data_IF_762484115346
#
_entry.id   IF_762484115346
#
_cell.length_a   1.000
_cell.length_b   1.000
_cell.length_c   1.000
_cell.angle_alpha   90.00
_cell.angle_beta   90.00
_cell.angle_gamma   90.00
#
_symmetry.space_group_name_H-M   'P 1'
#
loop_
_entity.id
_entity.type
_entity.pdbx_description
1 polymer ?
#
# COMPACT_ATOMS: atom_id res chain seq x y z
N UNK A 1 3.10 -13.25 10.71
CA UNK A 1 4.46 -12.18 10.43
C UNK A 1 4.34 -10.93 10.66
N UNK A 2 3.91 -10.23 10.04
CA UNK A 2 4.10 -8.30 10.14
C UNK A 2 3.57 -8.12 11.05
N UNK A 3 2.30 -8.24 11.59
CA UNK A 3 2.32 -7.95 13.28
C UNK A 3 3.24 -8.37 14.06
N UNK A 4 3.76 -9.15 14.16
CA UNK A 4 4.91 -9.62 14.67
C UNK A 4 5.89 -9.03 14.72
N UNK A 5 6.35 -8.54 13.52
CA UNK A 5 7.42 -7.38 13.41
C UNK A 5 6.79 -6.26 13.60
N UNK A 6 5.40 -5.57 13.68
CA UNK A 6 5.32 -3.87 13.66
C UNK A 6 5.63 -3.85 15.40
N UNK A 7 4.81 -4.72 16.23
CA UNK A 7 5.48 -5.10 17.86
C UNK A 7 6.99 -5.17 18.03
N UNK A 8 7.19 -6.12 17.49
CA UNK A 8 8.71 -6.51 18.15
C UNK A 8 9.89 -5.31 17.73
N UNK A 9 10.01 -5.19 16.23
CA UNK A 9 11.03 -4.30 15.82
C UNK A 9 10.52 -2.85 15.98
N UNK A 10 9.34 -2.34 15.74
CA UNK A 10 8.82 -1.25 15.52
C UNK A 10 8.35 -0.64 16.72
N UNK A 11 7.78 -0.80 17.43
CA UNK A 11 7.08 -0.63 19.00
C UNK A 11 5.89 -0.43 18.86
N UNK A 12 5.02 -0.52 17.66
CA UNK A 12 3.89 -0.44 17.50
C UNK A 12 2.92 -1.22 18.78
N UNK A 13 2.25 -0.44 19.39
CA UNK A 13 1.17 -0.59 20.18
C UNK A 13 0.36 -2.07 20.11
N UNK A 14 0.44 -2.59 20.01
CA UNK A 14 -1.03 -4.37 19.74
C UNK A 14 -2.16 -3.99 19.72
N UNK A 15 -2.77 -3.25 20.80
CA UNK A 15 -3.86 -2.25 20.80
C UNK A 15 -3.90 -1.17 19.40
N UNK A 16 -2.97 -0.82 18.82
CA UNK A 16 -3.09 0.39 17.99
C UNK A 16 -3.26 -0.42 16.67
N UNK A 17 -2.80 -1.73 16.81
CA UNK A 17 -3.10 -2.65 15.27
C UNK A 17 -4.35 -3.61 15.04
N UNK A 18 -5.11 -2.86 14.39
CA UNK A 18 -6.44 -3.37 13.42
C UNK A 18 -5.92 -4.49 12.51
N UNK A 19 -6.95 -5.59 12.64
CA UNK A 19 -6.40 -6.86 11.57
C UNK A 19 -8.11 -7.26 11.10
N UNK A 20 -7.84 -7.23 9.80
CA UNK A 20 -9.33 -7.50 9.32
C UNK A 20 -8.58 -8.77 8.34
N UNK A 21 -9.98 -9.66 8.52
CA UNK A 21 -9.71 -10.59 7.74
C UNK A 21 -10.82 -11.68 7.30
N UNK A 22 -10.95 -12.17 6.19
CA UNK A 22 -12.27 -13.29 5.61
C UNK A 22 -11.55 -14.59 6.13
N UNK A 23 -10.47 -15.24 6.84
CA UNK A 23 -10.59 -16.85 7.15
C UNK A 23 -12.18 -16.91 8.11
N UNK A 24 -12.22 -17.91 7.30
CA UNK A 24 -13.73 -18.54 8.35
C UNK A 24 -13.40 -18.93 9.74
N UNK A 25 -14.23 -18.76 10.41
CA UNK A 25 -14.48 -18.75 11.61
C UNK A 25 -13.91 -18.07 12.29
N UNK A 26 -13.28 -16.94 11.75
CA UNK A 26 -12.42 -16.16 13.03
C UNK A 26 -13.22 -15.02 13.52
N UNK A 27 -13.18 -14.48 14.64
CA UNK A 27 -13.29 -13.17 15.54
C UNK A 27 -13.29 -12.25 15.18
N UNK A 28 -12.36 -12.02 13.99
CA UNK A 28 -11.92 -10.37 13.58
C UNK A 28 -13.08 -9.77 12.85
N UNK A 29 -13.05 -8.41 12.57
CA UNK A 29 -13.76 -7.99 11.66
C UNK A 29 -12.95 -8.61 10.02
N UNK A 30 -14.37 -8.48 9.19
CA UNK A 30 -14.23 -9.20 7.98
C UNK A 30 -13.36 -7.67 7.34
N UNK A 31 -12.48 -7.93 6.34
CA UNK A 31 -11.84 -7.83 5.04
C UNK A 31 -13.02 -6.79 4.00
N UNK A 32 -13.88 -6.90 4.21
CA UNK A 32 -15.22 -6.06 3.27
C UNK A 32 -14.31 -4.30 2.85
N UNK A 33 -14.98 -4.18 1.28
CA UNK A 33 -14.77 -2.86 1.18
C UNK A 33 -14.53 -1.70 2.19
N UNK A 34 -15.95 -2.01 2.40
CA UNK A 34 -16.64 -0.82 3.80
C UNK A 34 -16.04 -0.66 4.45
N UNK A 35 -15.23 -2.23 5.51
CA UNK A 35 -14.41 -2.15 6.41
C UNK A 35 -13.27 -1.51 6.67
N UNK A 36 -12.53 -1.91 5.45
CA UNK A 36 -11.55 -1.12 5.22
C UNK A 36 -11.35 -0.07 4.85
N UNK A 37 -12.28 0.76 4.63
CA UNK A 37 -12.24 2.47 4.28
C UNK A 37 -12.76 3.08 5.54
N UNK A 38 -13.56 2.32 6.48
CA UNK A 38 -13.85 2.92 7.78
C UNK A 38 -12.55 2.67 8.56
N UNK A 39 -11.95 1.69 8.57
CA UNK A 39 -10.50 1.74 9.68
C UNK A 39 -9.18 2.53 9.17
N UNK A 40 -9.13 2.36 7.68
CA UNK A 40 -8.28 3.20 6.96
C UNK A 40 -8.47 5.08 7.76
N UNK A 41 -9.60 5.44 7.45
CA UNK A 41 -10.36 6.48 8.03
C UNK A 41 -10.34 6.93 9.21
N UNK A 42 -10.79 5.81 10.14
CA UNK A 42 -10.15 5.76 11.64
C UNK A 42 -8.49 5.92 12.29
N UNK A 43 -7.69 5.21 11.38
CA UNK A 43 -6.66 5.46 11.26
C UNK A 43 -6.17 6.53 11.36
N UNK A 44 -6.73 7.00 10.06
CA UNK A 44 -5.39 8.80 9.92
C UNK A 44 -6.33 9.93 10.61
N UNK A 45 -8.09 9.89 11.11
CA UNK A 45 -8.64 10.90 11.94
C UNK A 45 -8.04 10.65 13.32
N UNK A 46 -7.20 9.80 13.58
CA UNK A 46 -6.47 9.68 15.11
C UNK A 46 -5.13 10.06 14.79
N UNK A 47 -4.45 10.07 13.94
CA UNK A 47 -3.31 10.79 13.67
C UNK A 47 -3.37 12.29 14.15
N UNK A 48 -1.87 12.02 14.82
CA UNK A 48 -0.95 13.61 14.99
C UNK A 48 0.12 13.78 14.15
N UNK A 49 0.43 14.72 13.89
CA UNK A 49 1.41 15.66 13.18
C UNK A 49 2.90 14.79 13.61
N UNK A 50 3.37 14.62 12.17
CA UNK A 50 4.67 13.62 12.19
C UNK A 50 4.11 12.02 12.70
N UNK A 51 2.89 11.59 12.76
CA UNK A 51 2.58 10.22 12.71
C UNK A 51 3.64 9.19 11.62
N UNK A 52 3.15 7.60 12.08
CA UNK A 52 3.89 6.93 11.27
C UNK A 52 2.77 5.94 10.75
N UNK A 53 1.81 6.33 9.88
CA UNK A 53 0.89 5.15 9.80
C UNK A 53 0.92 3.84 8.79
N UNK A 54 0.81 2.98 8.81
CA UNK A 54 0.78 1.86 7.67
C UNK A 54 -0.16 0.89 7.76
N UNK A 55 -0.81 1.26 6.39
CA UNK A 55 -1.54 -0.09 5.68
C UNK A 55 -0.86 -1.07 4.79
N UNK A 56 -1.22 -2.37 5.55
CA UNK A 56 -0.57 -3.41 4.78
C UNK A 56 -1.48 -4.33 4.57
N UNK A 57 -2.01 -4.69 2.86
CA UNK A 57 -2.67 -5.42 2.34
C UNK A 57 -2.15 -6.81 1.61
N UNK A 58 -2.42 -7.86 1.84
CA UNK A 58 -2.24 -9.30 0.69
C UNK A 58 -3.54 -9.46 0.55
N UNK A 59 -3.72 -9.57 -1.01
CA UNK A 59 -5.21 -10.03 -1.19
C UNK A 59 -5.14 -9.93 -2.87
N UNK A 60 -6.27 -10.46 -3.08
CA UNK A 60 -6.29 -9.34 -4.61
C UNK A 60 -6.48 -8.23 -5.28
N UNK A 61 -5.84 -7.75 -6.08
CA UNK A 61 -6.16 -6.72 -6.78
C UNK A 61 -6.44 -6.84 -8.01
N UNK A 62 -7.29 -5.90 -8.76
CA UNK A 62 -7.72 -5.85 -10.03
C UNK A 62 -7.45 -4.43 -11.01
N UNK A 63 -7.98 -4.17 -12.15
CA UNK A 63 -8.18 -2.82 -12.44
C UNK A 63 -9.78 -2.51 -12.91
N UNK A 64 -9.91 -1.50 -12.59
CA UNK A 64 -11.08 -0.95 -12.91
C UNK A 64 -10.86 0.19 -14.02
N UNK A 65 -11.77 0.64 -14.42
CA UNK A 65 -11.62 1.56 -15.58
C UNK A 65 -13.07 2.72 -15.36
N UNK A 66 -12.43 3.57 -15.23
CA UNK A 66 -12.79 4.89 -15.13
C UNK A 66 -14.11 5.48 -16.41
N UNK A 67 -14.99 6.42 -16.00
CA UNK A 67 -15.86 7.04 -17.02
C UNK A 67 -15.12 7.74 -18.41
N UNK A 68 -13.87 7.74 -18.57
CA UNK A 68 -13.22 8.03 -19.49
C UNK A 68 -12.06 6.92 -19.79
N UNK A 69 -12.32 5.96 -19.83
CA UNK A 69 -11.81 5.01 -20.49
C UNK A 69 -10.22 4.13 -19.80
N UNK A 70 -10.12 5.29 -18.55
CA UNK A 70 -8.33 4.99 -18.61
C UNK A 70 -8.54 4.06 -16.93
N UNK A 71 -7.86 3.08 -17.09
CA UNK A 71 -7.90 2.02 -16.40
C UNK A 71 -6.99 2.54 -14.87
N UNK A 72 -7.76 1.96 -13.82
CA UNK A 72 -7.54 2.54 -12.28
C UNK A 72 -6.82 1.23 -11.68
N UNK A 73 -5.97 1.28 -10.91
CA UNK A 73 -5.80 -0.15 -10.06
C UNK A 73 -6.57 -0.03 -8.60
N UNK A 74 -7.00 -1.13 -8.30
CA UNK A 74 -7.81 -1.61 -7.26
C UNK A 74 -7.48 -2.53 -6.40
N UNK A 75 -7.36 -2.72 -5.36
CA UNK A 75 -7.40 -4.00 -4.28
C UNK A 75 -9.17 -4.09 -4.05
N UNK A 76 -9.19 -5.52 -3.78
CA UNK A 76 -10.55 -5.75 -3.53
C UNK A 76 -10.83 -6.85 -2.36
N UNK A 77 -11.81 -5.88 -1.72
CA UNK A 77 -12.39 -6.38 -0.30
C UNK A 77 -13.24 -8.11 -0.74
N UNK A 78 -13.43 -8.42 0.42
CA UNK A 78 -13.83 -9.85 0.82
C UNK A 78 -15.14 -10.14 -0.17
N UNK A 79 -16.62 -8.90 -0.35
CA UNK A 79 -17.46 -8.63 -0.76
C UNK A 79 -17.32 -8.11 -1.95
N UNK A 80 -16.10 -8.36 -2.90
CA UNK A 80 -15.79 -7.91 -3.92
C UNK A 80 -16.27 -6.50 -4.19
N UNK A 81 -16.52 -5.24 -2.86
CA UNK A 81 -16.27 -3.91 -3.03
C UNK A 81 -14.80 -3.49 -3.40
N UNK A 82 -14.68 -2.62 -4.43
CA UNK A 82 -12.97 -2.39 -4.54
C UNK A 82 -12.53 -0.89 -3.60
N UNK A 83 -11.48 -1.06 -3.55
CA UNK A 83 -10.84 0.80 -3.09
C UNK A 83 -9.53 0.51 -4.04
N UNK A 84 -9.58 1.63 -5.08
CA UNK A 84 -8.72 2.16 -6.53
C UNK A 84 -8.15 3.12 -5.68
N UNK A 85 -7.17 3.43 -6.40
CA UNK A 85 -5.47 4.26 -6.07
C UNK A 85 -6.68 5.85 -5.81
N UNK A 86 -7.44 6.50 -7.01
CA UNK A 86 -8.26 7.60 -6.16
C UNK A 86 -8.89 7.32 -4.56
N UNK A 87 -9.55 6.10 -4.11
CA UNK A 87 -9.63 6.34 -2.88
C UNK A 87 -8.59 6.66 -1.73
N UNK A 88 -7.48 6.20 -2.08
CA UNK A 88 -6.17 5.53 -1.28
C UNK A 88 -5.94 7.31 -1.64
N UNK A 89 -6.12 8.07 -2.59
CA UNK A 89 -5.17 9.42 -2.85
C UNK A 89 -5.89 10.34 -2.11
N UNK A 90 -7.05 10.27 -2.08
CA UNK A 90 -8.20 11.07 -0.93
C UNK A 90 -7.78 10.35 0.55
N UNK A 91 -7.57 9.13 0.76
CA UNK A 91 -6.96 9.03 2.53
C UNK A 91 -5.68 9.60 2.78
N UNK A 92 -4.46 9.58 1.68
CA UNK A 92 -3.35 10.22 1.94
C UNK A 92 -3.63 12.19 2.04
N UNK A 93 -4.38 12.41 1.32
CA UNK A 93 -4.55 13.68 0.84
C UNK A 93 -4.71 14.14 2.75
N UNK A 94 -5.57 13.65 3.13
CA UNK A 94 -6.38 13.93 4.81
C UNK A 94 -5.30 13.67 6.30
N UNK A 95 -4.06 13.12 5.87
CA UNK A 95 -3.36 13.26 6.67
C UNK A 95 -3.27 14.53 7.36
N UNK A 96 -2.54 14.62 8.62
CA UNK A 96 -1.70 15.94 9.16
C UNK A 96 -0.50 16.35 8.54
N UNK A 97 0.19 17.11 9.29
CA UNK A 97 1.08 17.86 8.97
C UNK A 97 2.61 16.72 9.17
N UNK A 98 3.64 16.56 8.08
CA UNK A 98 4.48 15.89 8.27
C UNK A 98 4.43 14.39 8.94
N UNK A 99 2.77 14.14 9.05
CA UNK A 99 2.41 12.46 9.44
C UNK A 99 2.37 11.38 7.69
N UNK A 100 3.17 10.48 7.32
CA UNK A 100 3.21 9.52 6.48
C UNK A 100 2.15 8.33 6.36
N UNK A 101 1.38 8.38 5.13
CA UNK A 101 1.00 6.55 5.39
C UNK A 101 2.06 5.85 4.41
N UNK A 102 2.37 5.23 5.01
CA UNK A 102 2.74 4.00 4.10
C UNK A 102 1.52 2.67 3.81
N UNK A 103 1.56 2.39 2.28
CA UNK A 103 1.13 1.09 2.14
C UNK A 103 2.11 0.10 1.56
N UNK A 104 1.84 -0.86 2.32
CA UNK A 104 2.59 -2.07 1.74
C UNK A 104 1.43 -3.56 1.21
N UNK A 105 1.76 -3.37 -0.32
CA UNK A 105 0.56 -3.85 -0.71
C UNK A 105 1.19 -4.66 -1.75
N UNK A 106 1.04 -6.28 -1.58
CA UNK A 106 1.30 -7.51 -1.88
C UNK A 106 0.15 -8.33 -2.23
N UNK A 107 -0.10 -7.60 -3.57
CA UNK A 107 -1.53 -7.85 -4.58
C UNK A 107 -0.89 -7.71 -6.04
N UNK A 108 -1.37 -8.54 -6.99
CA UNK A 108 -1.27 -7.73 -8.55
C UNK A 108 -1.73 -6.64 -8.25
N UNK A 109 -1.32 -5.50 -9.59
CA UNK A 109 -2.08 -4.60 -10.19
C UNK A 109 -2.17 -3.55 -8.97
N UNK A 110 -0.83 -3.53 -8.12
CA UNK A 110 -0.14 -2.36 -7.12
C UNK A 110 0.41 -1.35 -7.27
N UNK A 111 1.46 -1.20 -8.54
CA UNK A 111 1.99 -0.50 -8.68
C UNK A 111 1.91 1.04 -9.24
N UNK A 112 0.50 1.53 -8.22
CA UNK A 112 -0.27 2.63 -8.40
C UNK A 112 -1.17 3.17 -7.40
N UNK A 113 -1.30 2.06 -6.58
CA UNK A 113 -2.69 2.10 -5.77
C UNK A 113 -2.66 4.04 -5.17
N UNK A 114 -1.90 4.73 -5.13
CA UNK A 114 -1.99 5.73 -4.56
C UNK A 114 -1.85 6.65 -5.95
N UNK A 115 -3.15 7.13 -6.25
CA UNK A 115 -3.10 8.23 -7.72
C UNK A 115 -1.80 8.84 -7.60
N UNK A 116 -1.23 8.88 -9.02
CA UNK A 116 0.27 10.31 -8.97
C UNK A 116 1.00 10.06 -7.55
N UNK A 117 1.58 9.05 -7.17
CA UNK A 117 2.70 9.33 -6.80
C UNK A 117 4.01 8.64 -7.67
N UNK A 118 4.98 9.43 -7.05
CA UNK A 118 6.20 10.00 -8.07
C UNK A 118 7.02 8.27 -7.81
N UNK A 119 7.10 7.52 -9.13
CA UNK A 119 7.76 6.53 -8.82
C UNK A 119 9.29 6.65 -8.92
N UNK A 120 10.20 5.87 -7.61
CA UNK A 120 11.42 6.17 -7.40
C UNK A 120 12.10 5.00 -7.56
N UNK A 121 11.79 3.30 -7.91
CA UNK A 121 12.29 2.37 -8.06
C UNK A 121 11.38 1.63 -8.60
N UNK A 122 11.36 0.90 -10.12
CA UNK A 122 10.79 0.61 -11.07
C UNK A 122 10.10 1.07 -11.95
N UNK A 123 9.26 0.80 -13.04
CA UNK A 123 8.85 1.67 -14.17
C UNK A 123 7.92 2.56 -13.89
N UNK A 124 7.79 3.26 -14.33
CA UNK A 124 6.45 4.44 -14.78
C UNK A 124 5.40 3.97 -14.97
N UNK A 125 4.21 3.84 -14.49
CA UNK A 125 2.42 3.24 -14.04
C UNK A 125 1.87 3.30 -15.36
N UNK A 126 1.94 3.01 -16.46
CA UNK A 126 1.50 2.61 -17.85
C UNK A 126 0.70 1.96 -17.60
N UNK A 127 -0.78 2.02 -17.21
CA UNK A 127 -1.81 0.55 -17.21
C UNK A 127 -2.02 0.41 -18.48
N UNK A 128 -1.39 -1.28 -18.19
CA UNK A 128 -1.78 -2.26 -19.48
C UNK A 128 -2.77 -3.25 -19.15
N UNK A 129 -3.32 -3.70 -20.27
CA UNK A 129 -4.09 -4.89 -19.89
C UNK A 129 -3.11 -6.10 -18.77
N UNK A 130 -3.54 -6.97 -18.29
CA UNK A 130 -2.56 -7.85 -17.84
C UNK A 130 -2.54 -9.21 -19.21
N UNK A 131 -1.60 -10.23 -19.00
CA UNK A 131 -1.41 -10.70 -20.31
C UNK A 131 -2.18 -11.96 -19.84
N UNK A 132 -3.73 -12.03 -20.42
CA UNK A 132 -4.46 -13.20 -20.26
C UNK A 132 -4.27 -14.67 -20.00
N UNK A 133 -2.68 -14.66 -20.97
CA UNK A 133 -2.44 -16.28 -20.81
C UNK A 133 -1.69 -16.68 -19.60
N UNK A 134 -1.73 -16.15 -18.76
CA UNK A 134 -1.46 -16.32 -16.93
C UNK A 134 -2.31 -16.19 -15.90
N UNK A 135 -2.96 -17.27 -15.31
CA UNK A 135 -3.99 -16.81 -14.24
C UNK A 135 -3.00 -16.90 -12.80
N UNK A 136 -2.59 -16.26 -12.79
CA UNK A 136 -2.21 -15.38 -11.01
C UNK A 136 -3.50 -16.29 -10.03
N UNK A 137 -2.79 -16.53 -8.92
CA UNK A 137 -3.70 -16.48 -7.98
C UNK A 137 -4.19 -15.00 -7.19
N UNK A 138 -3.50 -13.96 -7.32
CA UNK A 138 -3.43 -12.99 -6.51
C UNK A 138 -4.02 -11.96 -7.85
N UNK A 139 -4.49 -12.10 -8.61
CA UNK A 139 -5.16 -11.04 -10.05
C UNK A 139 -6.81 -11.29 -10.19
N UNK A 140 -7.51 -10.53 -9.44
CA UNK A 140 -9.16 -10.93 -10.44
C UNK A 140 -9.03 -10.30 -11.18
N UNK A 141 -9.36 -10.79 -12.79
CA UNK A 141 -9.45 -10.79 -13.93
C UNK A 141 -10.67 -9.73 -14.42
N UNK A 142 -10.70 -9.07 -14.68
CA UNK A 142 -11.87 -7.75 -15.05
C UNK A 142 -12.92 -8.60 -15.70
N UNK A 143 -13.21 -9.59 -16.58
CA UNK A 143 -14.23 -10.38 -16.87
C UNK A 143 -15.07 -11.49 -16.15
N UNK A 144 -14.22 -11.73 -14.87
CA UNK A 144 -14.34 -12.84 -14.06
C UNK A 144 -15.14 -12.21 -12.96
N UNK A 145 -14.69 -10.74 -12.83
CA UNK A 145 -14.83 -9.53 -11.57
C UNK A 145 -16.29 -9.26 -12.19
N UNK A 146 -16.36 -8.60 -13.36
CA UNK A 146 -17.57 -8.04 -14.02
C UNK A 146 -18.85 -9.25 -13.89
N UNK A 147 -18.57 -10.62 -14.28
CA UNK A 147 -19.28 -11.71 -14.44
C UNK A 147 -20.12 -12.19 -12.90
N UNK A 148 -19.09 -11.92 -12.19
CA UNK A 148 -19.45 -12.11 -10.47
C UNK A 148 -20.91 -11.02 -10.11
N UNK A 149 -20.52 -9.74 -10.33
CA UNK A 149 -21.02 -8.87 -9.66
C UNK A 149 -22.56 -9.02 -11.15
N UNK A 150 -22.24 -8.82 -12.25
CA UNK A 150 -23.56 -8.84 -13.14
C UNK A 150 -24.45 -10.35 -12.57
N UNK A 151 -23.83 -11.11 -12.10
CA UNK A 151 -24.92 -12.83 -11.66
C UNK A 151 -25.54 -11.78 -10.26
N UNK A 152 -25.28 -10.87 -9.49
CA UNK A 152 -25.12 -10.75 -7.97
C UNK A 152 -26.58 -9.82 -7.96
N UNK A 153 -26.35 -8.51 -9.38
CA UNK A 153 -27.01 -7.33 -9.32
C UNK A 153 -28.09 -7.82 -10.69
N UNK A 154 -28.25 -8.45 -11.03
CA UNK A 154 -29.10 -9.14 -12.46
C UNK A 154 -29.04 -8.66 -13.47
N UNK A 155 -27.90 -6.76 -13.68
CA UNK A 155 -27.65 -6.44 -14.80
C UNK A 155 -26.74 -6.64 -15.63
N UNK A 156 -27.25 -6.29 -17.37
CA UNK A 156 -26.44 -6.40 -18.39
C UNK A 156 -26.21 -5.31 -18.69
N UNK A 157 -24.31 -4.89 -18.13
CA UNK A 157 -23.76 -3.87 -17.93
C UNK A 157 -22.41 -4.21 -18.40
N UNK A 158 -21.76 -3.55 -19.20
CA UNK A 158 -19.97 -3.80 -19.77
C UNK A 158 -19.53 -2.51 -18.06
N UNK A 159 -19.83 -1.96 -18.05
CA UNK A 159 -19.82 -0.90 -16.66
C UNK A 159 -19.67 -1.29 -15.26
N UNK A 160 -18.96 -1.63 -15.22
CA UNK A 160 -18.60 -2.20 -13.12
C UNK A 160 -18.92 -1.18 -12.24
N UNK A 161 -18.73 0.27 -12.87
CA UNK A 161 -19.50 0.81 -11.41
C UNK A 161 -21.00 1.00 -11.48
N UNK A 162 -21.46 0.35 -12.58
CA UNK A 162 -23.04 0.65 -11.88
C UNK A 162 -23.44 -0.70 -11.05
N UNK A 163 -22.41 -2.09 -11.63
CA UNK A 163 -23.12 -2.66 -10.17
C UNK A 163 -22.29 -2.82 -9.21
N UNK A 164 -21.18 -2.13 -8.86
CA UNK A 164 -20.76 -1.43 -7.63
C UNK A 164 -21.49 -0.92 -6.79
N UNK A 165 -22.18 0.00 -7.45
CA UNK A 165 -22.72 1.56 -6.86
C UNK A 165 -24.28 0.57 -6.78
N UNK A 166 -24.86 -0.15 -7.38
CA UNK A 166 -26.12 -1.05 -7.12
C UNK A 166 -26.17 -1.86 -6.01
N UNK A 167 -24.82 -2.59 -5.83
CA UNK A 167 -24.85 -3.80 -4.14
C UNK A 167 -24.21 -2.29 -3.08
N UNK A 168 -23.56 -1.62 -3.31
CA UNK A 168 -22.59 -1.00 -1.51
C UNK A 168 -23.42 0.48 -2.19
N UNK A 169 -24.57 0.97 -3.32
CA UNK A 169 -24.34 2.60 -2.60
C UNK A 169 -23.47 3.43 -1.94
N UNK A 170 -23.32 3.99 -1.39
CA UNK A 170 -22.73 5.46 -0.68
C UNK A 170 -21.06 4.71 -0.55
N UNK A 171 -21.15 3.13 -0.69
CA UNK A 171 -20.03 2.34 0.10
C UNK A 171 -19.68 2.09 -0.97
N UNK A 172 -19.50 2.08 -1.94
CA UNK A 172 -19.01 1.54 -3.84
C UNK A 172 -17.59 3.18 -3.49
N UNK A 173 -16.68 2.88 -4.40
CA UNK A 173 -16.03 4.14 -4.29
C UNK A 173 -15.92 5.38 -4.88
N UNK A 174 -15.41 6.19 -4.40
CA UNK A 174 -15.57 7.65 -4.93
C UNK A 174 -15.34 7.94 -6.22
N UNK A 175 -14.56 6.85 -7.22
CA UNK A 175 -14.39 6.92 -8.68
C UNK A 175 -15.55 6.55 -9.44
N UNK A 176 -16.64 5.62 -8.39
CA UNK A 176 -18.10 5.60 -9.11
C UNK A 176 -19.01 6.56 -8.41
N UNK A 177 -19.11 6.90 -7.33
CA UNK A 177 -19.92 7.78 -6.93
C UNK A 177 -19.73 8.98 -6.62
N UNK A 178 -18.91 9.61 -7.21
CA UNK A 178 -18.49 10.80 -7.42
C UNK A 178 -17.92 11.68 -8.64
N UNK A 179 -18.77 12.73 -9.45
CA UNK A 179 -17.97 13.34 -10.81
C UNK A 179 -16.79 13.30 -10.73
N UNK A 180 -16.13 13.69 -12.01
CA UNK A 180 -14.65 13.02 -12.33
C UNK A 180 -13.67 14.53 -11.61
N UNK A 181 -14.34 15.80 -11.90
CA UNK A 181 -13.74 17.30 -11.51
C UNK A 181 -13.82 16.84 -9.77
N UNK A 182 -14.97 16.25 -8.84
CA UNK A 182 -14.26 15.71 -7.62
C UNK A 182 -13.71 15.04 -7.07
N UNK A 183 -12.96 14.28 -8.13
CA UNK A 183 -11.53 12.85 -7.93
C UNK A 183 -10.95 13.92 -7.23
N UNK A 184 -10.02 13.06 -6.08
CA UNK A 184 -9.11 13.79 -5.32
C UNK A 184 -7.70 14.19 -6.37
N UNK A 185 -7.28 15.21 -6.77
CA UNK A 185 -5.85 15.34 -6.44
C UNK A 185 -4.64 15.64 -6.14
N UNK A 186 -3.42 15.09 -5.85
CA UNK A 186 -2.67 15.15 -4.97
C UNK A 186 -2.53 16.93 -4.49
N UNK A 187 -2.55 16.87 -3.17
CA UNK A 187 -2.52 18.11 -2.74
C UNK A 187 -1.02 18.93 -2.29
N UNK A 188 -0.13 17.90 -2.33
CA UNK A 188 1.23 18.43 -2.01
C UNK A 188 2.32 17.29 -2.49
N UNK A 189 3.29 17.34 -2.67
CA UNK A 189 4.02 16.21 -3.01
C UNK A 189 4.42 15.27 -2.01
N UNK A 190 4.01 15.25 -0.93
CA UNK A 190 5.08 14.24 0.22
C UNK A 190 3.43 13.50 1.24
N UNK A 191 3.14 12.76 1.34
CA UNK A 191 2.65 12.46 1.97
C UNK A 191 2.41 10.65 2.13
N UNK A 192 2.33 10.05 0.92
CA UNK A 192 2.15 8.67 0.62
C UNK A 192 3.57 7.84 0.29
N UNK A 193 3.71 7.19 0.99
CA UNK A 193 4.12 5.54 0.76
C UNK A 193 4.25 4.77 0.02
N UNK A 194 4.10 4.36 -0.95
CA UNK A 194 3.27 3.41 -1.56
C UNK A 194 4.43 2.26 -1.98
N UNK A 195 4.59 0.50 -1.58
CA UNK A 195 5.42 0.18 -1.63
C UNK A 195 4.65 -1.07 -2.67
N UNK A 196 4.27 -1.69 -3.62
CA UNK A 196 3.91 -2.91 -4.69
C UNK A 196 5.13 -4.20 -4.34
N UNK A 197 4.29 -5.35 -4.48
CA UNK A 197 4.83 -6.31 -4.75
C UNK A 197 5.60 -6.96 -6.26
N UNK A 198 5.04 -6.23 -7.03
CA UNK A 198 5.70 -6.22 -8.49
C UNK A 198 5.71 -5.14 -9.17
N UNK A 199 5.87 -5.04 -10.19
CA UNK A 199 5.62 -3.87 -11.64
C UNK A 199 4.18 -4.14 -12.14
N UNK A 200 3.94 -3.17 -12.45
CA UNK A 200 3.11 -3.19 -13.25
C UNK A 200 2.17 -4.07 -14.15
N UNK A 201 2.96 -4.59 -15.02
CA UNK A 201 3.16 -5.63 -15.62
C UNK A 201 2.84 -7.11 -15.41
N UNK A 202 3.50 -7.16 -13.98
CA UNK A 202 3.98 -8.29 -13.39
C UNK A 202 3.14 -9.02 -12.68
N UNK A 203 3.19 -10.95 -12.43
CA UNK A 203 2.17 -11.24 -11.66
C UNK A 203 2.74 -11.24 -10.29
N UNK A 204 2.05 -11.08 -8.92
CA UNK A 204 2.71 -11.66 -7.80
C UNK A 204 1.88 -12.80 -7.37
N UNK A 205 3.20 -13.73 -6.43
CA UNK A 205 2.87 -14.98 -6.54
C UNK A 205 2.95 -15.27 -4.90
N UNK A 206 2.28 -16.66 -4.13
CA UNK A 206 2.52 -17.00 -2.36
C UNK A 206 3.88 -17.98 -2.75
N UNK A 207 4.24 -17.94 -1.30
CA UNK A 207 5.59 -18.58 -0.90
C UNK A 207 4.89 -19.15 0.71
N UNK A 208 5.69 -19.79 1.21
CA UNK A 208 5.28 -20.31 2.56
C UNK A 208 5.90 -19.67 3.60
N UNK A 209 5.47 -19.22 4.82
CA UNK A 209 6.18 -18.85 5.66
C UNK A 209 7.31 -19.52 6.37
N UNK A 210 8.06 -19.25 7.68
CA UNK A 210 8.94 -20.19 8.64
C UNK A 210 7.76 -21.53 9.25
N UNK A 211 6.63 -21.43 9.03
CA UNK A 211 5.77 -23.09 9.58
C UNK A 211 5.02 -22.79 8.77
N UNK A 212 5.08 -22.98 7.58
CA UNK A 212 4.49 -23.58 5.71
C UNK A 212 3.61 -22.62 5.74
N UNK A 213 2.95 -22.06 6.30
CA UNK A 213 1.70 -21.15 5.94
C UNK A 213 1.71 -20.24 4.95
N UNK A 214 0.74 -20.29 3.89
CA UNK A 214 0.88 -19.78 2.67
C UNK A 214 1.01 -18.04 2.83
N UNK A 215 1.67 -17.27 2.44
CA UNK A 215 1.53 -16.22 2.37
C UNK A 215 2.28 -15.37 1.35
N UNK A 216 2.34 -14.05 1.35
CA UNK A 216 2.81 -13.44 -0.19
C UNK A 216 4.04 -13.95 0.02
N UNK A 217 4.84 -13.86 -1.63
CA UNK A 217 6.43 -13.47 -1.41
C UNK A 217 7.32 -12.21 -1.52
N UNK A 218 6.04 -11.46 -1.40
CA UNK A 218 6.73 -10.11 -1.49
C UNK A 218 6.83 -9.73 0.27
N UNK A 219 5.96 -9.97 0.81
CA UNK A 219 5.46 -10.06 2.33
C UNK A 219 6.33 -10.81 3.35
N UNK A 220 6.47 -11.59 2.68
CA UNK A 220 7.85 -12.74 3.35
C UNK A 220 9.35 -12.48 2.94
N UNK A 221 9.86 -11.91 2.24
CA UNK A 221 10.90 -11.69 1.76
C UNK A 221 10.47 -9.51 2.69
N UNK A 222 10.13 -9.24 2.66
CA UNK A 222 10.00 -8.23 3.58
C UNK A 222 10.64 -8.23 5.01
N UNK A 223 9.74 -8.90 5.19
CA UNK A 223 9.99 -9.55 6.95
C UNK A 223 11.77 -10.25 7.03
N UNK A 224 11.86 -11.11 6.09
CA UNK A 224 13.47 -11.24 5.80
C UNK A 224 14.10 -10.59 6.06
N UNK A 225 14.36 -9.65 5.52
CA UNK A 225 15.46 -8.04 5.21
C UNK A 225 15.13 -7.61 6.41
N UNK A 226 13.67 -7.44 7.23
CA UNK A 226 14.32 -6.39 8.39
C UNK A 226 14.74 -7.76 9.56
N UNK A 227 14.55 -8.65 9.60
CA UNK A 227 14.86 -9.89 10.83
C UNK A 227 16.13 -9.80 10.13
N UNK A 228 17.08 -9.44 9.17
CA UNK A 228 18.52 -9.86 8.93
C UNK A 228 18.87 -8.64 9.22
N UNK A 229 18.01 -7.19 9.26
CA UNK A 229 19.28 -5.99 8.91
C UNK A 229 18.73 -5.17 10.52
N UNK A 230 18.79 -5.41 11.34
CA UNK A 230 18.66 -4.96 12.92
C UNK A 230 18.76 -3.21 12.55
N UNK A 231 19.11 -2.88 11.77
CA UNK A 231 19.68 -1.33 12.07
C UNK A 231 18.16 -0.44 11.04
N UNK A 232 18.30 0.82 10.99
CA UNK A 232 17.44 1.44 10.04
C UNK A 232 17.78 1.22 8.47
N UNK A 233 16.30 1.06 8.09
CA UNK A 233 16.35 0.34 6.69
C UNK A 233 16.35 1.78 6.02
N UNK A 234 16.13 1.95 4.74
CA UNK A 234 15.45 3.37 4.45
C UNK A 234 14.61 2.40 3.43
N UNK A 235 13.59 3.66 2.69
CA UNK A 235 12.34 2.78 2.03
C UNK A 235 12.72 2.18 0.67
N UNK A 236 13.79 3.14 0.02
CA UNK A 236 14.41 2.53 -1.68
C UNK A 236 15.42 1.88 -1.06
N UNK A 237 16.48 1.32 -0.25
CA UNK A 237 17.08 0.47 0.65
C UNK A 237 15.99 -1.13 0.67
N UNK A 238 15.08 -1.14 1.19
CA UNK A 238 14.28 -1.90 1.35
C UNK A 238 13.68 -2.44 0.57
N UNK A 239 13.02 -1.69 -0.49
CA UNK A 239 12.58 -2.08 -1.64
C UNK A 239 13.53 -2.75 -2.83
N UNK A 240 15.04 -1.98 -3.35
CA UNK A 240 15.93 -2.97 -3.87
C UNK A 240 16.48 -3.91 -3.51
N UNK A 241 16.54 -4.03 -2.25
CA UNK A 241 16.91 -5.45 -1.54
C UNK A 241 15.87 -6.76 -1.94
N UNK A 242 14.79 -6.46 -1.67
CA UNK A 242 13.11 -7.40 -2.15
C UNK A 242 13.36 -7.71 -3.50
N UNK A 243 13.49 -6.57 -4.31
CA UNK A 243 13.47 -6.54 -5.50
C UNK A 243 14.91 -7.16 -6.27
N UNK A 244 16.28 -6.93 -5.24
CA UNK A 244 17.14 -8.36 -5.99
C UNK A 244 16.89 -9.82 -5.62
N UNK A 245 16.35 -10.21 -4.38
CA UNK A 245 15.82 -11.16 -3.89
C UNK A 245 14.67 -12.16 -4.94
N UNK A 246 13.22 -11.24 -5.33
CA UNK A 246 12.56 -12.06 -5.92
C UNK A 246 13.07 -11.88 -7.49
N UNK A 247 13.71 -10.87 -7.87
CA UNK A 247 13.80 -10.84 -9.12
C UNK A 247 15.01 -12.19 -10.11
N UNK A 248 15.34 -12.58 -9.42
CA UNK A 248 16.71 -13.14 -9.57
C UNK A 248 15.98 -15.00 -9.30
N UNK A 249 14.82 -15.31 -8.79
CA UNK A 249 14.29 -16.23 -8.63
C UNK A 249 13.78 -16.60 -10.27
N UNK A 250 14.28 -17.95 -10.47
CA UNK A 250 13.79 -18.77 -11.89
C UNK A 250 12.69 -18.86 -12.08
N UNK A 251 12.20 -18.97 -11.61
CA UNK A 251 10.37 -19.47 -11.49
C UNK A 251 9.37 -18.17 -10.56
N UNK A 252 8.65 -17.76 -11.74
CA UNK A 252 8.06 -16.64 -10.67
C UNK A 252 8.28 -15.32 -10.43
N UNK A 253 9.50 -14.71 -11.39
CA UNK A 253 9.98 -13.60 -10.57
C UNK A 253 9.39 -12.00 -10.81
N UNK A 254 9.92 -11.03 -9.63
CA UNK A 254 8.52 -10.12 -9.27
C UNK A 254 9.59 -9.35 -8.73
N UNK A 255 9.14 -7.83 -9.16
CA UNK A 255 9.78 -7.13 -8.82
C UNK A 255 9.49 -5.77 -8.10
N UNK A 256 9.77 -5.90 -6.96
CA UNK A 256 8.96 -4.83 -6.25
C UNK A 256 8.97 -3.23 -6.40
N UNK A 257 8.49 -2.39 -6.79
CA UNK A 257 8.33 -0.83 -6.70
C UNK A 257 8.12 0.04 -5.43
N UNK A 258 8.97 1.18 -5.98
CA UNK A 258 8.55 2.10 -4.48
C UNK A 258 7.97 3.82 -5.20
N UNK A 259 6.91 4.14 -4.96
CA UNK A 259 6.33 5.54 -5.32
C UNK A 259 6.05 6.17 -3.82
N UNK A 260 6.59 7.36 -3.90
CA UNK A 260 6.62 8.17 -3.15
C UNK A 260 7.22 9.44 -3.35
N UNK A 261 7.23 10.75 -2.63
CA UNK A 261 8.10 11.73 -2.88
C UNK A 261 10.10 11.69 -2.73
N UNK A 262 10.43 12.20 -3.47
CA UNK A 262 12.26 12.57 -3.18
C UNK A 262 12.38 11.94 -1.66
N UNK A 263 11.72 13.05 -0.73
CA UNK A 263 12.09 13.41 0.59
C UNK A 263 11.91 11.59 1.08
N UNK A 264 10.68 10.61 1.02
CA UNK A 264 10.41 9.45 1.46
C UNK A 264 10.93 8.03 0.69
N UNK A 265 12.12 8.68 -0.28
CA UNK A 265 13.12 7.92 -0.82
C UNK A 265 14.08 7.29 0.15
N UNK A 266 14.59 8.45 0.88
CA UNK A 266 15.60 7.90 1.97
C UNK A 266 15.40 7.86 3.43
N UNK A 267 14.22 8.20 3.35
CA UNK A 267 13.68 7.92 4.83
C UNK A 267 13.49 6.53 5.46
N UNK A 268 13.79 6.72 6.70
CA UNK A 268 13.46 4.96 7.37
C UNK A 268 12.54 4.38 7.10
N UNK A 269 12.15 3.55 6.63
CA UNK A 269 10.83 2.69 6.28
C UNK A 269 10.30 2.83 8.01
N UNK A 270 8.70 3.16 7.95
CA UNK A 270 8.42 3.23 9.21
C UNK A 270 9.41 4.11 10.39
N UNK A 271 10.64 4.38 10.06
CA UNK A 271 11.11 5.47 10.72
C UNK A 271 10.55 6.59 11.52
N UNK A 272 10.95 7.00 12.54
CA UNK A 272 10.23 8.28 12.80
C UNK A 272 11.37 9.13 12.80
N UNK A 273 10.78 10.62 12.52
CA UNK A 273 11.48 11.46 11.89
C UNK A 273 12.61 12.25 13.06
N UNK A 274 13.93 11.52 12.94
CA UNK A 274 15.14 12.15 13.67
C UNK A 274 14.74 13.86 13.62
N UNK A 275 13.98 14.55 14.42
CA UNK A 275 14.36 16.54 15.04
C UNK A 275 15.74 15.73 15.35
N UNK A 276 16.47 16.37 14.46
CA UNK A 276 17.90 17.21 14.48
C UNK A 276 18.14 17.72 15.95
N UNK A 277 17.93 17.16 17.08
CA UNK A 277 18.83 17.68 18.21
C UNK A 277 19.98 18.37 17.49
N UNK A 278 20.16 19.44 17.39
CA UNK A 278 21.21 19.96 17.70
C UNK A 278 21.84 19.89 19.02
N UNK A 279 22.62 19.23 19.18
CA UNK A 279 23.52 18.94 19.99
C UNK A 279 24.70 19.97 19.62
N UNK A 280 24.59 21.03 20.31
CA UNK A 280 25.53 22.38 20.48
C UNK A 280 26.77 21.55 21.35
N UNK A 281 27.41 20.73 20.62
CA UNK A 281 28.58 20.12 21.48
C UNK A 281 28.98 21.35 22.27
N UNK A 282 29.54 21.05 23.42
CA UNK A 282 30.14 22.10 24.78
C UNK A 282 31.71 22.46 23.10
N UNK A 283 31.82 24.18 23.41
CA UNK A 283 33.18 24.14 23.28
C UNK A 283 33.64 25.17 24.58
N UNK A 284 34.48 24.29 25.09
CA UNK A 284 35.78 24.88 26.06
C UNK A 284 35.98 26.48 26.75
N UNK A 285 35.75 26.29 28.47
CA UNK A 285 36.61 26.82 28.73
C UNK A 285 37.84 27.05 28.51
N UNK A 286 38.87 27.83 28.67
CA UNK A 286 40.34 28.32 28.57
C UNK A 286 41.12 28.46 27.55
N UNK A 287 41.61 29.24 26.81
CA UNK A 287 42.68 30.36 28.10
C UNK A 287 42.38 31.60 27.68
N UNK A 288 42.25 32.32 27.98
CA UNK A 288 42.60 34.10 27.62
C UNK A 288 44.51 34.13 28.39
N UNK A 289 44.92 34.11 27.12
CA UNK A 289 47.05 34.64 27.78
C UNK A 289 46.87 35.86 26.63
N UNK A 290 46.69 37.15 27.35
CA UNK A 290 47.55 38.57 27.31
C UNK A 290 48.62 38.47 26.48
N UNK A 291 49.07 39.01 25.54
CA UNK A 291 50.60 39.60 25.27
C UNK A 291 50.64 40.79 24.32
N UNK A 292 50.85 41.83 25.05
CA UNK A 292 51.25 43.03 24.01
C UNK A 292 51.30 43.62 22.70
#
# INVERSE_FOLDING_TARGET
MMKKMLIGRFGFDSKAIMVLTDKPGSKKLRATGQNIKIQLGNMIAKALPGDRLLFFFSGHGTTVTDDNGKLRQAIVGCDDNNINCLEFRHYVNLLPKDATLTILADSCCSGGLIDQEPVQVGLPYHPQPPDRSCRPRRMLPYDAYLAQLSSRTGLNSPNIGVHLVQLFKSEASILFTQPPNKHPQPLKADQGILLSAGEPDEFTYEDEDENGAPCGAFTKVVVEILKGTPALITNKKLVMKARGILGVKKINPQHPCLYCSRKNVDAGFLGKATHSRVEIGETSAEDHVLQE
#
